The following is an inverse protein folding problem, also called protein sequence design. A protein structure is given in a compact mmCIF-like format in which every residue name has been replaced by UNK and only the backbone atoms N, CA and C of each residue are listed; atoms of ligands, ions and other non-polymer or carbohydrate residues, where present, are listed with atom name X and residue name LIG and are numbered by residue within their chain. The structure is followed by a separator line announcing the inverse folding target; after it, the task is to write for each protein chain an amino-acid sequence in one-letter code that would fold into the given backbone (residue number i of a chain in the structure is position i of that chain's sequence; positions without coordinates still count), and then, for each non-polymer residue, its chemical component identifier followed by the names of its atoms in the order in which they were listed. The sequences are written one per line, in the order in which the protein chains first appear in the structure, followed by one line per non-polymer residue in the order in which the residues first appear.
data_IF_060346793176
#
_entry.id   IF_060346793176
#
_cell.length_a   1.000
_cell.length_b   1.000
_cell.length_c   1.000
_cell.angle_alpha   90.00
_cell.angle_beta   90.00
_cell.angle_gamma   90.00
#
_symmetry.space_group_name_H-M   'P 1'
#
loop_
_entity.id
_entity.type
_entity.pdbx_description
1 polymer ?
#
# COMPACT_ATOMS: atom_id res chain seq x y z
N UNK A 1 -16.96 -2.89 4.83
CA UNK A 1 -15.73 -3.17 5.96
C UNK A 1 -16.21 -1.56 6.23
N UNK A 2 -16.63 -1.92 8.06
CA UNK A 2 -16.76 -0.81 8.83
C UNK A 2 -16.49 0.38 8.99
N UNK A 3 -16.41 1.38 8.88
CA UNK A 3 -15.74 3.05 8.31
C UNK A 3 -15.50 3.20 10.01
N UNK A 4 -16.22 2.90 10.72
CA UNK A 4 -16.15 3.46 12.40
C UNK A 4 -15.63 2.44 13.11
N UNK A 5 -14.76 1.26 12.35
CA UNK A 5 -14.23 0.19 13.08
C UNK A 5 -13.08 -0.10 13.13
N UNK A 6 -12.44 -1.16 13.56
CA UNK A 6 -10.87 -1.17 13.87
C UNK A 6 -9.97 -0.86 12.60
N UNK A 7 -10.67 -0.65 11.21
CA UNK A 7 -9.97 0.31 10.11
C UNK A 7 -10.30 1.15 9.88
N UNK A 8 -11.14 2.22 10.67
CA UNK A 8 -11.32 3.84 10.67
C UNK A 8 -9.94 4.21 10.18
N UNK A 9 -8.94 4.01 10.86
CA UNK A 9 -7.84 4.84 10.26
C UNK A 9 -7.14 4.76 8.83
N UNK A 10 -7.57 3.94 8.27
CA UNK A 10 -6.81 2.79 7.17
C UNK A 10 -8.15 3.97 6.24
N UNK A 11 -9.15 3.73 6.11
CA UNK A 11 -10.45 4.77 5.67
C UNK A 11 -10.09 6.37 5.75
N UNK A 12 -9.47 6.83 6.82
CA UNK A 12 -9.83 8.58 6.59
C UNK A 12 -8.03 8.61 6.31
N UNK A 13 -6.96 7.65 6.07
CA UNK A 13 -5.85 8.30 5.17
C UNK A 13 -6.28 7.85 3.85
N UNK A 14 -7.06 6.67 3.41
CA UNK A 14 -7.25 6.14 1.97
C UNK A 14 -7.24 7.49 1.33
N UNK A 15 -7.94 8.52 1.33
CA UNK A 15 -8.23 9.70 0.15
C UNK A 15 -6.99 10.39 -0.41
N UNK A 16 -5.98 10.48 1.20
CA UNK A 16 -4.78 11.07 0.88
C UNK A 16 -3.61 10.13 -0.07
N UNK A 17 -3.99 9.16 0.45
CA UNK A 17 -3.45 7.90 -0.44
C UNK A 17 -3.70 8.29 -2.04
N UNK A 18 -4.88 7.80 -2.47
CA UNK A 18 -5.50 8.10 -3.51
C UNK A 18 -5.33 9.18 -4.32
N UNK A 19 -5.27 10.30 -3.95
CA UNK A 19 -5.03 11.73 -4.46
C UNK A 19 -3.37 12.06 -4.72
N UNK A 20 -2.65 11.14 -3.86
CA UNK A 20 -1.02 11.09 -4.37
C UNK A 20 -0.70 9.80 -5.38
N UNK A 21 -1.83 9.10 -5.58
CA UNK A 21 -1.45 8.05 -6.93
C UNK A 21 -2.01 8.96 -7.85
N UNK A 22 -3.36 9.27 -7.82
CA UNK A 22 -3.44 10.16 -9.07
C UNK A 22 -2.64 11.29 -9.82
N UNK A 23 -2.67 11.94 -8.92
CA UNK A 23 -1.20 13.03 -8.73
C UNK A 23 -0.23 12.87 -9.59
N UNK A 24 0.09 11.22 -9.30
CA UNK A 24 1.48 10.90 -9.85
C UNK A 24 1.80 9.80 -11.16
N UNK A 25 0.32 9.09 -11.11
CA UNK A 25 0.07 8.10 -12.22
C UNK A 25 -1.04 8.33 -12.93
N UNK A 26 -0.72 8.27 -14.31
CA UNK A 26 -1.98 7.77 -15.09
C UNK A 26 -2.90 6.87 -15.08
N UNK A 27 -3.43 6.51 -14.36
CA UNK A 27 -4.73 5.29 -13.81
C UNK A 27 -5.29 4.74 -15.43
N UNK A 28 -5.45 6.03 -16.16
CA UNK A 28 -6.37 5.38 -17.32
C UNK A 28 -5.45 4.21 -18.31
N UNK A 29 -3.73 4.60 -18.20
CA UNK A 29 -2.87 4.06 -18.93
C UNK A 29 -3.16 2.94 -18.80
N UNK A 30 -3.68 1.91 -18.38
CA UNK A 30 -3.68 0.35 -17.84
C UNK A 30 -3.79 0.28 -16.87
N UNK A 31 -4.24 -1.53 -16.52
CA UNK A 31 -4.40 -1.61 -15.87
C UNK A 31 -3.96 -1.63 -13.65
N UNK A 32 -4.48 -1.51 -12.88
CA UNK A 32 -3.70 -1.43 -11.36
C UNK A 32 -3.69 -2.41 -10.64
N UNK A 33 -2.56 -2.46 -10.14
CA UNK A 33 -2.63 -3.89 -9.00
C UNK A 33 -2.32 -3.29 -7.65
N UNK A 34 -3.14 -3.94 -6.90
CA UNK A 34 -3.49 -3.66 -5.57
C UNK A 34 -2.32 -4.75 -4.23
N UNK A 35 -1.11 -4.64 -4.27
CA UNK A 35 -1.02 -5.76 -3.66
C UNK A 35 -0.93 -5.73 -1.62
N UNK A 36 -1.52 -7.07 -1.18
CA UNK A 36 -1.73 -6.83 -0.04
C UNK A 36 -2.87 -5.92 0.60
N UNK A 37 -3.87 -6.10 -0.29
CA UNK A 37 -5.30 -5.25 -0.58
C UNK A 37 -6.34 -4.95 0.61
N UNK A 38 -6.07 -6.58 1.40
CA UNK A 38 -6.93 -6.33 2.83
C UNK A 38 -8.06 -6.85 2.57
N UNK A 39 -8.99 -5.82 2.91
CA UNK A 39 -10.65 -5.89 2.83
C UNK A 39 -10.62 -4.61 1.19
N UNK A 40 -9.77 -4.07 0.73
CA UNK A 40 -9.91 -3.93 -0.37
C UNK A 40 -10.35 -2.16 -0.77
N UNK A 41 -10.26 -1.16 0.71
CA UNK A 41 -10.43 -0.40 0.73
C UNK A 41 -9.79 0.96 -0.69
N UNK A 42 -8.35 0.53 -0.96
CA UNK A 42 -8.23 1.37 -1.95
C UNK A 42 -8.11 1.10 -3.42
N UNK A 43 -8.15 -0.61 -3.36
CA UNK A 43 -8.75 -1.12 -5.01
C UNK A 43 -9.92 -0.32 -5.24
N UNK A 44 -11.01 -0.78 -4.54
CA UNK A 44 -12.26 -0.08 -4.55
C UNK A 44 -12.28 1.10 -5.22
N UNK A 45 -11.76 1.98 -4.25
CA UNK A 45 -11.32 3.86 -4.40
C UNK A 45 -10.92 4.20 -5.93
N UNK A 46 -9.94 2.70 -6.30
CA UNK A 46 -9.27 3.02 -7.61
C UNK A 46 -10.58 2.90 -9.10
N UNK A 47 -10.86 1.02 -8.45
CA UNK A 47 -11.97 0.93 -9.23
C UNK A 47 -13.55 2.28 -9.63
N UNK A 48 -13.73 2.24 -8.41
CA UNK A 48 -14.80 3.58 -8.38
C UNK A 48 -15.12 4.98 -9.40
N UNK A 49 -13.25 5.20 -9.96
CA UNK A 49 -13.02 6.03 -10.49
C UNK A 49 -13.09 5.76 -12.15
N UNK A 50 -13.72 4.55 -12.11
CA UNK A 50 -13.18 3.50 -13.51
C UNK A 50 -12.35 2.92 -14.07
N UNK A 51 -11.39 2.51 -13.31
CA UNK A 51 -10.31 2.15 -13.54
C UNK A 51 -10.40 0.73 -13.21
N UNK A 52 -9.57 -0.06 -14.34
CA UNK A 52 -9.42 -1.95 -13.87
C UNK A 52 -8.26 -2.03 -13.09
N UNK A 53 -8.88 -2.53 -11.74
CA UNK A 53 -8.29 -2.84 -11.07
C UNK A 53 -8.17 -4.33 -10.70
N UNK A 54 -7.06 -5.11 -10.00
CA UNK A 54 -7.16 -5.98 -8.86
C UNK A 54 -6.87 -5.80 -8.18
N UNK A 55 -6.83 -6.71 -6.66
CA UNK A 55 -6.41 -7.05 -5.50
C UNK A 55 -5.92 -8.37 -5.32
N UNK A 56 -4.98 -8.28 -4.39
CA UNK A 56 -3.94 -9.73 -4.04
C UNK A 56 -3.77 -9.40 -2.79
N UNK A 57 -4.44 -10.14 -1.71
CA UNK A 57 -4.03 -11.12 -0.72
C UNK A 57 -4.16 -12.16 -0.55
N UNK A 58 -2.72 -12.12 0.91
CA UNK A 58 -2.74 -14.02 1.47
C UNK A 58 -3.74 -13.76 2.27
N UNK A 59 -4.49 -13.20 3.12
CA UNK A 59 -5.72 -13.19 3.85
C UNK A 59 -6.85 -13.16 3.25
N UNK A 60 -7.32 -14.49 3.30
CA UNK A 60 -8.47 -14.95 2.66
C UNK A 60 -9.90 -14.27 3.50
N UNK A 61 -10.15 -14.05 4.54
CA UNK A 61 -11.29 -13.83 5.55
C UNK A 61 -11.28 -12.24 4.87
N UNK A 62 -10.07 -11.35 4.54
CA UNK A 62 -10.20 -10.21 4.34
C UNK A 62 -10.63 -10.01 2.68
N UNK A 63 -9.84 -10.86 1.85
CA UNK A 63 -10.61 -10.53 0.55
C UNK A 63 -12.06 -11.63 0.49
N UNK A 64 -12.56 -11.93 1.60
CA UNK A 64 -13.75 -12.29 2.02
C UNK A 64 -14.91 -11.13 1.70
N UNK A 65 -14.46 -10.27 2.71
CA UNK A 65 -15.09 -9.04 3.13
C UNK A 65 -14.65 -8.00 1.67
N UNK A 66 -13.80 -7.54 1.24
CA UNK A 66 -13.60 -7.19 -0.27
C UNK A 66 -14.22 -7.50 -0.81
N UNK A 67 -14.53 -8.81 -1.28
CA UNK A 67 -15.35 -9.74 -2.34
C UNK A 67 -16.86 -9.31 -2.33
N UNK A 68 -17.39 -9.10 -0.69
CA UNK A 68 -18.76 -8.97 -0.29
C UNK A 68 -18.89 -7.26 -0.48
N UNK A 69 -18.16 -6.77 -0.07
CA UNK A 69 -18.09 -5.22 0.02
C UNK A 69 -18.68 -4.48 -1.94
N UNK A 70 -17.43 -5.23 -2.31
CA UNK A 70 -17.26 -4.54 -4.28
C UNK A 70 -18.77 -5.47 -4.53
N UNK A 71 -19.19 -6.43 -4.54
CA UNK A 71 -20.98 -6.72 -4.70
C UNK A 71 -21.90 -5.90 -4.19
N UNK A 72 -21.54 -5.70 -3.17
CA UNK A 72 -22.82 -4.76 -2.14
C UNK A 72 -22.95 -3.48 -3.29
N UNK A 73 -21.90 -3.02 -3.34
CA UNK A 73 -21.63 -1.48 -3.77
C UNK A 73 -21.32 -1.50 -5.80
N UNK A 74 -21.44 -2.50 -5.91
CA UNK A 74 -21.59 -2.64 -8.04
C UNK A 74 -19.86 -2.10 -8.22
N UNK A 75 -18.98 -2.14 -7.71
CA UNK A 75 -17.91 -2.13 -7.50
C UNK A 75 -17.20 -3.46 -8.41
N UNK A 76 -16.50 -2.79 -9.59
CA UNK A 76 -16.04 -4.13 -10.22
C UNK A 76 -14.19 -4.20 -9.88
N UNK A 77 -13.75 -5.17 -9.08
CA UNK A 77 -12.86 -5.17 -8.73
C UNK A 77 -12.70 -6.87 -8.69
N UNK A 78 -11.49 -6.96 -9.52
CA UNK A 78 -10.78 -8.37 -9.24
C UNK A 78 -10.33 -8.88 -8.07
N UNK A 79 -10.59 -9.75 -6.91
CA UNK A 79 -9.82 -10.03 -6.12
C UNK A 79 -9.22 -11.62 -6.04
N UNK A 80 -7.55 -11.55 -6.06
CA UNK A 80 -7.20 -13.13 -5.67
C UNK A 80 -6.15 -13.36 -4.51
N UNK A 81 -6.91 -14.47 -4.07
CA UNK A 81 -5.68 -15.51 -3.03
C UNK A 81 -4.22 -14.84 -3.65
N UNK A 82 -3.82 -14.66 -3.61
CA UNK A 82 -1.57 -14.90 -3.97
C UNK A 82 -0.63 -13.95 -3.02
N UNK A 83 0.73 -14.40 -3.13
CA UNK A 83 1.40 -13.64 -3.04
C UNK A 83 1.55 -12.60 -3.80
N UNK A 84 2.48 -12.04 -3.95
CA UNK A 84 2.88 -10.84 -5.12
C UNK A 84 4.23 -11.65 -5.88
N UNK A 85 4.69 -12.73 -4.96
CA UNK A 85 5.54 -13.48 -5.70
C UNK A 85 5.34 -14.55 -6.40
N UNK A 86 4.07 -14.82 -5.96
CA UNK A 86 3.50 -16.80 -6.57
C UNK A 86 2.81 -15.50 -8.09
N UNK A 87 1.99 -14.27 -7.64
CA UNK A 87 1.30 -13.44 -8.59
C UNK A 87 2.48 -12.95 -9.88
N UNK A 88 3.47 -12.73 -9.98
CA UNK A 88 4.30 -12.67 -10.68
C UNK A 88 4.88 -13.48 -11.90
N UNK A 89 4.25 -14.46 -11.42
CA UNK A 89 5.33 -15.66 -12.37
C UNK A 89 4.13 -15.65 -13.56
N UNK A 90 2.83 -15.77 -13.65
CA UNK A 90 2.25 -15.83 -14.27
C UNK A 90 1.05 -13.94 -15.19
N UNK A 91 1.78 -13.14 -14.00
CA UNK A 91 1.03 -11.94 -15.03
C UNK A 91 2.32 -10.91 -15.02
N UNK A 92 3.88 -10.86 -15.48
CA UNK A 92 4.63 -9.97 -15.72
C UNK A 92 4.47 -9.37 -16.32
N UNK A 93 5.10 -7.89 -16.19
CA UNK A 93 4.49 -7.02 -16.83
C UNK A 93 3.43 -6.49 -17.00
N UNK A 94 2.34 -7.01 -16.34
CA UNK A 94 0.75 -6.77 -16.79
C UNK A 94 0.60 -5.69 -16.39
N UNK A 95 0.64 -5.00 -15.54
CA UNK A 95 0.33 -3.83 -14.66
C UNK A 95 0.87 -2.58 -15.01
N UNK A 96 0.09 -1.33 -15.55
CA UNK A 96 0.13 -0.18 -15.38
C UNK A 96 0.69 0.58 -14.19
N UNK A 97 -0.21 0.43 -12.74
CA UNK A 97 0.38 0.94 -11.74
C UNK A 97 0.41 0.06 -10.82
N UNK A 98 1.30 0.08 -9.57
CA UNK A 98 1.16 -1.30 -8.89
C UNK A 98 1.24 -0.90 -7.51
N UNK A 99 0.71 -0.68 -6.40
CA UNK A 99 0.48 -0.26 -5.07
C UNK A 99 0.63 -2.00 -4.25
N UNK A 100 1.32 -1.11 -3.19
CA UNK A 100 1.70 -2.27 -1.76
C UNK A 100 1.98 -1.22 -0.74
N UNK A 101 0.85 -1.00 0.06
CA UNK A 101 0.94 0.18 0.51
C UNK A 101 0.33 -0.86 2.17
N UNK A 102 1.02 -0.37 3.60
CA UNK A 102 0.86 -1.10 4.38
C UNK A 102 1.61 -2.47 4.87
N UNK A 103 1.77 -3.08 3.79
CA UNK A 103 2.12 -4.95 3.62
C UNK A 103 3.33 -4.93 3.77
N UNK A 104 4.48 -4.33 3.61
CA UNK A 104 6.15 -4.45 3.68
C UNK A 104 6.59 -5.22 5.51
N UNK A 105 6.18 -4.44 6.28
CA UNK A 105 6.25 -5.10 7.32
C UNK A 105 5.87 -6.29 8.07
N UNK A 106 4.91 -6.60 7.25
CA UNK A 106 4.29 -7.56 7.35
C UNK A 106 5.01 -9.27 6.67
N UNK A 107 5.62 -8.62 5.60
CA UNK A 107 6.72 -10.01 5.09
C UNK A 107 7.54 -10.40 5.71
N UNK A 108 8.14 -11.82 5.18
CA UNK A 108 9.53 -12.11 5.64
C UNK A 108 10.48 -11.29 4.85
N UNK A 109 10.19 -10.99 3.70
CA UNK A 109 11.09 -10.35 2.80
C UNK A 109 10.86 -9.36 2.11
N UNK A 110 10.64 -8.34 2.21
CA UNK A 110 10.00 -7.13 1.76
C UNK A 110 10.82 -6.53 0.27
N UNK A 111 11.98 -7.07 0.50
CA UNK A 111 12.94 -7.08 -0.98
C UNK A 111 12.63 -8.03 -2.18
N UNK A 112 12.31 -9.02 -1.94
CA UNK A 112 11.68 -9.79 -2.99
C UNK A 112 10.32 -9.68 -3.16
N UNK A 113 9.43 -9.09 -2.60
CA UNK A 113 8.18 -8.38 -2.10
C UNK A 113 8.58 -7.44 -3.33
N UNK A 114 9.35 -6.53 -2.99
CA UNK A 114 9.68 -5.45 -4.03
C UNK A 114 9.94 -5.77 -5.59
N UNK A 115 10.43 -6.79 -5.50
CA UNK A 115 11.00 -7.04 -6.64
C UNK A 115 10.04 -7.72 -7.57
N UNK A 116 9.49 -8.43 -6.72
CA UNK A 116 7.84 -8.98 -7.13
C UNK A 116 6.85 -8.11 -7.97
N UNK A 117 6.76 -6.80 -6.93
CA UNK A 117 6.14 -5.86 -7.51
C UNK A 117 6.62 -4.86 -8.96
N UNK A 118 8.14 -4.85 -8.90
CA UNK A 118 9.10 -4.62 -9.84
C UNK A 118 8.57 -5.55 -10.98
N UNK A 119 8.78 -6.39 -11.03
CA UNK A 119 8.15 -8.00 -12.37
C UNK A 119 7.02 -7.91 -12.73
N UNK A 120 5.99 -6.95 -11.85
CA UNK A 120 4.53 -7.16 -12.15
C UNK A 120 4.21 -5.98 -13.35
N UNK A 121 4.83 -4.73 -12.70
CA UNK A 121 5.36 -3.40 -13.34
C UNK A 121 5.38 -3.33 -14.96
N UNK A 122 4.49 -2.72 -15.90
CA UNK A 122 5.09 -2.31 -17.21
C UNK A 122 6.04 -1.75 -17.32
N UNK A 123 7.09 -2.17 -18.07
CA UNK A 123 8.31 -0.68 -18.47
C UNK A 123 7.53 0.34 -18.56
N UNK A 124 7.87 1.51 -17.63
CA UNK A 124 7.16 2.69 -17.71
C UNK A 124 6.35 2.60 -16.78
N UNK A 125 5.78 1.69 -15.92
CA UNK A 125 4.62 1.62 -14.91
C UNK A 125 5.13 2.47 -13.68
N UNK A 126 4.54 2.94 -12.88
CA UNK A 126 3.98 3.47 -11.63
C UNK A 126 4.13 2.74 -10.58
N UNK A 127 5.15 2.41 -9.41
CA UNK A 127 4.76 2.19 -8.27
C UNK A 127 4.52 2.50 -7.28
N UNK A 128 3.72 2.47 -5.95
CA UNK A 128 3.73 2.75 -4.78
C UNK A 128 3.89 2.10 -3.76
N UNK A 129 4.67 2.52 -3.29
CA UNK A 129 4.60 1.59 -1.48
C UNK A 129 4.58 2.32 -0.38
N UNK A 130 4.38 2.17 1.08
CA UNK A 130 4.05 2.95 1.86
C UNK A 130 4.50 1.80 3.31
N UNK A 131 5.27 2.38 4.20
CA UNK A 131 5.18 1.11 4.81
C UNK A 131 5.35 2.51 6.57
N UNK A 132 5.94 1.89 7.75
CA UNK A 132 6.02 2.60 9.11
C UNK A 132 8.20 2.56 9.05
N UNK A 133 8.32 3.70 9.42
CA UNK A 133 9.64 4.19 9.39
C UNK A 133 10.10 3.37 10.94
N UNK A 134 11.32 2.61 10.63
CA UNK A 134 11.88 1.97 11.89
C UNK A 134 12.83 3.01 12.72
N UNK A 135 12.31 3.74 13.52
CA UNK A 135 12.40 4.68 14.61
C UNK A 135 11.60 5.13 15.57
N UNK A 136 12.46 5.27 17.12
CA UNK A 136 11.94 5.31 18.54
C UNK A 136 10.38 6.80 18.40
N UNK A 137 10.65 7.55 17.47
CA UNK A 137 9.34 8.05 17.20
C UNK A 137 7.77 7.26 16.65
N UNK A 138 8.47 6.90 15.69
CA UNK A 138 7.34 5.99 15.12
C UNK A 138 6.67 4.81 15.65
N UNK A 139 7.80 4.31 16.58
CA UNK A 139 7.01 3.27 17.65
C UNK A 139 6.53 3.99 18.76
N UNK A 140 6.96 5.24 19.97
CA UNK A 140 6.18 6.13 20.47
C UNK A 140 4.73 6.11 20.04
N UNK A 141 4.75 7.21 18.68
CA UNK A 141 3.67 7.94 18.32
C UNK A 141 2.58 6.31 17.57
N UNK A 142 3.05 5.48 17.17
CA UNK A 142 2.12 4.85 16.17
C UNK A 142 1.87 3.06 17.11
N UNK A 143 2.76 3.13 18.03
CA UNK A 143 2.41 1.53 19.05
C UNK A 143 2.01 2.33 20.75
N UNK A 144 2.60 2.95 20.82
CA UNK A 144 2.22 3.40 22.52
C UNK A 144 0.81 4.19 22.58
N UNK A 145 0.78 5.19 21.27
CA UNK A 145 -0.28 5.97 21.00
C UNK A 145 -1.11 5.12 20.63
N UNK A 146 -1.42 4.75 19.40
CA UNK A 146 -2.33 3.60 18.70
C UNK A 146 -3.16 2.64 19.52
N UNK A 147 -2.13 1.56 19.72
CA UNK A 147 -2.17 0.19 20.77
C UNK A 147 -2.91 0.50 22.08
N UNK A 148 -1.84 1.47 22.41
CA UNK A 148 -2.14 1.64 24.12
C UNK A 148 -2.82 2.41 24.73
N UNK A 149 -2.68 4.07 23.99
CA UNK A 149 -3.54 4.84 24.44
C UNK A 149 -4.67 5.46 23.77
N UNK A 150 -5.14 5.61 22.07
CA UNK A 150 -6.49 5.85 22.25
C UNK A 150 -6.89 4.27 21.57
N UNK A 151 -6.38 3.35 21.67
CA UNK A 151 -7.08 1.38 21.37
C UNK A 151 -7.66 1.84 20.12
N UNK A 152 -7.24 2.05 19.12
CA UNK A 152 -7.16 2.52 17.46
C UNK A 152 -7.19 0.94 17.10
N UNK A 153 -5.87 0.53 17.55
CA UNK A 153 -5.54 -0.68 16.89
C UNK A 153 -5.76 -2.05 17.62
N UNK A 154 -5.77 -3.12 17.43
CA UNK A 154 -5.65 -4.31 17.99
C UNK A 154 -3.67 -4.32 19.07
N UNK A 155 -3.66 -4.62 20.17
CA UNK A 155 -2.48 -4.76 20.39
C UNK A 155 -1.66 -6.02 19.99
N UNK A 156 -0.15 -5.64 19.72
CA UNK A 156 0.66 -6.60 18.64
C UNK A 156 0.88 -6.73 17.75
N UNK A 157 -0.13 -6.38 16.65
CA UNK A 157 -0.45 -5.54 15.85
C UNK A 157 1.20 -5.05 14.61
N UNK A 158 2.20 -4.54 15.44
CA UNK A 158 2.95 -4.27 15.07
C UNK A 158 4.69 -4.75 15.98
N UNK A 159 5.39 -5.51 15.11
CA UNK A 159 7.04 -5.46 15.65
C UNK A 159 7.80 -4.48 15.27
N UNK A 160 8.62 -3.50 15.78
CA UNK A 160 9.37 -2.59 15.70
C UNK A 160 10.40 -2.96 15.16
N UNK A 161 10.85 -4.35 15.12
CA UNK A 161 12.34 -5.06 13.99
C UNK A 161 11.62 -5.07 12.98
N UNK A 162 10.80 -5.03 12.43
CA UNK A 162 9.57 -5.84 10.87
C UNK A 162 9.47 -4.13 10.29
N UNK A 163 9.71 -2.60 11.23
CA UNK A 163 9.27 -1.40 10.86
C UNK A 163 10.55 -1.45 8.97
N UNK A 164 10.42 -0.39 8.47
CA UNK A 164 11.64 -0.63 7.53
C UNK A 164 12.11 1.13 7.44
N UNK A 165 13.32 1.24 7.31
CA UNK A 165 14.20 3.02 6.92
C UNK A 165 13.07 3.35 5.84
N UNK A 166 13.10 4.43 5.36
CA UNK A 166 13.43 5.02 3.88
C UNK A 166 14.55 4.91 3.26
N UNK A 167 15.46 4.23 3.62
CA UNK A 167 17.15 4.22 3.02
C UNK A 167 17.12 2.87 2.73
N UNK A 168 16.57 1.97 3.59
CA UNK A 168 16.55 0.62 3.15
C UNK A 168 15.24 0.26 1.83
N UNK A 169 14.24 0.63 2.34
CA UNK A 169 13.09 0.45 1.13
C UNK A 169 13.44 1.25 -0.12
N UNK A 170 14.81 2.48 -0.20
CA UNK A 170 15.12 2.59 -1.16
C UNK A 170 16.23 2.13 -1.98
N UNK A 171 16.98 1.65 -1.02
CA UNK A 171 17.77 0.64 -1.23
C UNK A 171 17.26 -0.85 -2.40
N UNK A 172 16.20 -1.35 -1.83
CA UNK A 172 15.40 -2.38 -2.12
C UNK A 172 14.90 -2.03 -3.55
N UNK A 173 14.09 -0.59 -3.46
CA UNK A 173 13.52 -0.04 -5.15
C UNK A 173 15.23 -0.21 -6.43
N UNK A 174 16.18 0.44 -5.54
CA UNK A 174 17.22 0.25 -6.35
C UNK A 174 17.43 -1.06 -7.36
N UNK A 175 17.70 -1.99 -6.05
CA UNK A 175 17.68 -3.42 -6.57
C UNK A 175 16.93 -3.67 -7.32
N UNK A 176 15.46 -3.81 -7.07
CA UNK A 176 15.11 -4.32 -8.34
C UNK A 176 14.70 -3.43 -9.94
N UNK A 177 15.55 -3.04 -9.68
CA UNK A 177 15.70 -2.23 -11.31
C UNK A 177 14.46 -0.98 -11.60
N UNK A 178 14.08 -0.62 -9.70
CA UNK A 178 13.04 0.35 -10.43
C UNK A 178 13.99 1.93 -10.08
N UNK A 179 13.54 2.99 -10.70
CA UNK A 179 14.28 4.55 -10.65
C UNK A 179 13.07 5.05 -9.39
N UNK A 180 13.62 5.20 -8.09
CA UNK A 180 13.09 5.90 -7.29
C UNK A 180 12.67 7.36 -7.07
N UNK A 181 11.51 7.70 -7.57
CA UNK A 181 11.04 9.06 -7.91
C UNK A 181 10.75 10.03 -6.36
N UNK A 182 10.58 9.74 -5.52
CA UNK A 182 10.28 10.39 -4.76
C UNK A 182 9.77 9.92 -3.48
N UNK A 183 9.85 10.09 -1.83
CA UNK A 183 9.73 9.79 -0.98
C UNK A 183 8.85 11.03 0.21
N UNK A 184 7.53 11.00 0.33
CA UNK A 184 7.03 11.77 1.62
C UNK A 184 6.42 11.04 2.45
N UNK A 185 6.88 11.58 3.68
CA UNK A 185 5.64 11.42 4.78
C UNK A 185 4.56 11.87 4.98
N UNK A 186 3.44 10.76 5.51
CA UNK A 186 2.85 10.86 5.45
C UNK A 186 2.04 10.88 7.36
N UNK A 187 1.32 11.78 7.65
CA UNK A 187 0.67 12.61 9.03
C UNK A 187 -0.56 12.56 8.95
N UNK A 188 -1.46 11.51 10.43
CA UNK A 188 -2.44 11.33 10.50
C UNK A 188 -2.72 11.64 11.92
N UNK A 189 -3.67 12.64 11.80
CA UNK A 189 -4.29 13.15 12.95
C UNK A 189 -6.08 12.97 13.37
N UNK A 190 -5.88 12.05 15.03
CA UNK A 190 -7.10 11.34 14.83
C UNK A 190 -8.16 12.16 15.29
N UNK A 191 -8.01 13.19 16.03
CA UNK A 191 -9.31 13.90 16.66
C UNK A 191 -9.62 14.73 15.00
N UNK A 192 -8.82 15.35 14.33
CA UNK A 192 -9.65 15.54 13.09
C UNK A 192 -9.77 14.50 11.94
N UNK A 193 -9.47 13.65 12.49
CA UNK A 193 -9.93 12.50 11.33
C UNK A 193 -8.91 12.38 9.77
N UNK A 194 -7.93 13.40 9.58
CA UNK A 194 -7.13 14.13 8.75
C UNK A 194 -6.12 13.41 7.89
N UNK A 195 -5.47 13.25 7.20
CA UNK A 195 -4.05 12.57 6.79
C UNK A 195 -3.59 13.56 6.02
N UNK A 196 -2.33 13.82 5.69
CA UNK A 196 -1.28 14.60 4.85
C UNK A 196 -0.35 14.11 4.67
N UNK A 197 0.10 14.70 3.69
CA UNK A 197 2.08 14.59 3.12
C UNK A 197 2.44 15.63 3.10
N UNK A 198 3.61 15.45 3.95
CA UNK A 198 4.44 16.57 3.84
C UNK A 198 6.34 15.64 3.96
N UNK A 199 7.17 16.57 4.52
CA UNK A 199 8.85 16.00 4.14
C UNK A 199 8.72 15.41 5.08
N UNK A 200 8.17 14.75 6.68
CA UNK A 200 8.68 14.46 7.86
C UNK A 200 8.38 12.81 7.83
N UNK A 201 9.44 12.24 7.10
CA UNK A 201 9.11 10.57 7.20
C UNK A 201 9.72 10.14 8.29
N UNK A 202 9.30 10.25 9.55
CA UNK A 202 9.71 9.98 10.56
C UNK A 202 9.22 8.90 11.26
N UNK A 203 7.95 8.61 11.01
CA UNK A 203 6.85 7.97 11.25
C UNK A 203 6.17 7.04 10.27
N UNK A 204 5.05 7.60 9.77
CA UNK A 204 4.87 6.68 8.09
C UNK A 204 5.48 7.24 7.11
N UNK A 205 5.55 6.81 5.75
CA UNK A 205 6.00 7.06 4.61
C UNK A 205 5.12 6.74 3.38
N UNK A 206 5.30 7.30 2.39
CA UNK A 206 4.87 6.79 0.78
C UNK A 206 6.07 7.27 0.15
N UNK A 207 6.28 5.85 -0.73
CA UNK A 207 7.44 5.86 -2.05
C UNK A 207 6.48 6.13 -3.10
N UNK A 208 7.05 6.75 -3.94
CA UNK A 208 6.98 6.65 -6.01
C UNK A 208 8.28 6.35 -6.21
N UNK A 209 8.02 5.30 -7.39
CA UNK A 209 8.67 4.52 -8.02
C UNK A 209 8.55 4.21 -9.45
N UNK A 210 9.30 4.44 -10.61
CA UNK A 210 9.20 3.62 -12.17
C UNK A 210 9.79 2.98 -11.89
N UNK A 211 8.72 1.54 -13.29
CA UNK A 211 9.98 0.82 -13.87
C UNK A 211 10.01 1.73 -15.30
N UNK A 212 11.71 1.55 -15.65
CA UNK A 212 12.33 2.08 -16.88
C UNK A 212 11.85 1.44 -17.75
N UNK A 213 11.66 2.19 -18.77
CA UNK A 213 11.33 1.59 -20.27
C UNK A 213 13.11 1.10 -20.70
N UNK A 214 12.95 0.11 -20.61
CA UNK A 214 14.23 -0.79 -21.80
C UNK A 214 14.47 -0.01 -22.80
N UNK A 215 15.59 0.63 -22.85
CA UNK A 215 15.80 1.13 -24.49
C UNK A 215 16.41 -0.06 -25.09
#
# INVERSE_FOLDING_TARGET
MDPEGDFKPLHDINPCRLSYIQDKADLAAGPTLDVGCGGGILAESIARLGHDTTGIDMAEKALGVAKLHALEDDVPVRYEASTAEHYARSNAEHFRTVTCLEMLEHVTDFGETVKACAALAQPGGDLFFSTINRNPKAYVLLILGAEYVLNMLPRGTHEYSKFIKPSELANAIRAAGLELQEIRGMSYNPVTRKAALNDNTSANYIVHAKKPIAV
#
